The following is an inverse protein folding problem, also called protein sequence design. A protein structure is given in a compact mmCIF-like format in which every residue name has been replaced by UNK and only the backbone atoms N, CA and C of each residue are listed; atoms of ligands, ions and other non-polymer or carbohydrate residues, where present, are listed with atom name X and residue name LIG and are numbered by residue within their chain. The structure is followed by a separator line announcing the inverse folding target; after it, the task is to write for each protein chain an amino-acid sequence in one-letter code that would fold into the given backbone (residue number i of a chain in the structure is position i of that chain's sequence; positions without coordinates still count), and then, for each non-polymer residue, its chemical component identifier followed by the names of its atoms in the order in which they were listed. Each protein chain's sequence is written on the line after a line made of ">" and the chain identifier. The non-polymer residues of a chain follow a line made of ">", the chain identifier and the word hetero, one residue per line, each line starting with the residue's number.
data_IF_372533828604
#
_entry.id   IF_372533828604
#
_cell.length_a   1.000
_cell.length_b   1.000
_cell.length_c   1.000
_cell.angle_alpha   90.00
_cell.angle_beta   90.00
_cell.angle_gamma   90.00
#
_symmetry.space_group_name_H-M   'P 1'
#
loop_
_entity.id
_entity.type
_entity.pdbx_description
1 polymer ?
#
# COMPACT_ATOMS: atom_id res chain seq x y z
N UNK A 1 60.62 -71.70 34.19
CA UNK A 1 60.79 -70.78 33.95
C UNK A 1 59.04 -69.72 33.45
N UNK A 2 59.35 -68.49 34.45
CA UNK A 2 57.89 -68.19 34.14
C UNK A 2 58.45 -66.85 33.18
N UNK A 3 57.17 -66.50 32.70
CA UNK A 3 57.20 -65.39 31.55
C UNK A 3 55.24 -65.11 31.59
N UNK A 4 55.11 -64.10 32.42
CA UNK A 4 53.91 -63.20 32.53
C UNK A 4 53.37 -62.51 31.48
N UNK A 5 52.74 -61.86 31.15
CA UNK A 5 53.36 -60.69 30.11
C UNK A 5 51.33 -60.01 29.59
N UNK A 6 50.98 -59.38 30.35
CA UNK A 6 49.97 -58.34 30.22
C UNK A 6 48.91 -58.64 29.05
N UNK A 7 47.61 -58.76 29.22
CA UNK A 7 46.68 -58.14 28.08
C UNK A 7 45.65 -56.98 29.32
N UNK A 8 46.24 -56.32 29.58
CA UNK A 8 45.25 -55.26 30.64
C UNK A 8 45.22 -53.73 29.62
N UNK A 9 45.59 -53.41 28.22
CA UNK A 9 45.70 -52.11 27.72
C UNK A 9 44.75 -52.11 26.57
N UNK A 10 43.95 -52.99 26.11
CA UNK A 10 42.82 -52.53 24.93
C UNK A 10 41.85 -52.42 25.56
N UNK A 11 41.35 -51.88 26.23
CA UNK A 11 39.67 -51.30 26.18
C UNK A 11 39.04 -50.06 26.81
N UNK A 12 40.50 -49.14 27.08
CA UNK A 12 39.82 -47.96 27.75
C UNK A 12 40.26 -46.28 26.67
N UNK A 13 40.73 -47.07 25.25
CA UNK A 13 40.80 -45.74 24.21
C UNK A 13 39.37 -45.68 23.09
N UNK A 14 38.45 -46.69 23.18
CA UNK A 14 37.49 -46.49 22.23
C UNK A 14 36.20 -45.75 23.05
N UNK A 15 36.18 -45.36 24.27
CA UNK A 15 34.95 -44.99 25.01
C UNK A 15 35.25 -43.51 25.07
N UNK A 16 36.22 -42.78 25.34
CA UNK A 16 36.52 -41.65 25.32
C UNK A 16 36.29 -40.80 23.95
N UNK A 17 37.25 -41.37 22.88
CA UNK A 17 36.43 -40.82 21.08
C UNK A 17 35.09 -40.55 21.00
N UNK A 18 34.14 -41.39 21.30
CA UNK A 18 33.04 -41.17 21.07
C UNK A 18 31.86 -40.46 22.22
N UNK A 19 32.32 -40.45 23.18
CA UNK A 19 31.90 -39.08 23.80
C UNK A 19 32.00 -37.54 24.10
N UNK A 20 33.62 -37.63 23.49
CA UNK A 20 34.32 -36.61 23.27
C UNK A 20 33.65 -35.38 21.64
N UNK A 21 33.05 -36.38 20.78
CA UNK A 21 32.63 -36.35 19.38
C UNK A 21 30.52 -36.28 20.25
N UNK A 22 30.12 -36.82 21.21
CA UNK A 22 29.22 -36.76 20.88
C UNK A 22 28.57 -35.69 21.65
N UNK A 23 29.64 -34.70 22.63
CA UNK A 23 29.92 -33.65 22.90
C UNK A 23 29.68 -32.43 22.23
N UNK A 24 30.27 -32.67 21.35
CA UNK A 24 30.61 -31.44 20.35
C UNK A 24 29.56 -31.59 19.40
N UNK A 25 28.60 -32.62 18.99
CA UNK A 25 27.97 -32.47 18.28
C UNK A 25 26.00 -32.25 18.81
N UNK A 26 26.65 -32.31 20.24
CA UNK A 26 25.31 -32.15 21.14
C UNK A 26 25.24 -30.47 21.36
N UNK A 27 26.69 -29.92 21.36
CA UNK A 27 26.81 -28.51 21.40
C UNK A 27 26.30 -27.91 19.95
N UNK A 28 26.87 -28.32 18.65
CA UNK A 28 26.58 -28.07 17.47
C UNK A 28 25.07 -27.77 17.47
N UNK A 29 24.44 -28.81 18.01
CA UNK A 29 22.93 -28.52 17.97
C UNK A 29 22.54 -27.84 18.88
N UNK A 30 22.60 -27.78 20.10
CA UNK A 30 22.00 -26.55 20.73
C UNK A 30 22.68 -25.32 20.40
N UNK A 31 23.70 -24.86 20.00
CA UNK A 31 24.11 -23.66 19.25
C UNK A 31 23.26 -23.48 18.04
N UNK A 32 23.07 -24.26 16.99
CA UNK A 32 22.10 -24.02 15.90
C UNK A 32 20.54 -23.65 16.32
N UNK A 33 20.43 -24.71 17.22
CA UNK A 33 18.75 -24.22 18.01
C UNK A 33 18.38 -22.55 18.36
N UNK A 34 19.59 -22.86 19.23
CA UNK A 34 19.72 -21.23 19.52
C UNK A 34 19.64 -20.07 18.77
N UNK A 35 20.52 -20.20 17.83
CA UNK A 35 20.64 -19.17 16.41
C UNK A 35 19.55 -19.84 15.70
N UNK A 36 18.79 -20.25 15.40
CA UNK A 36 17.70 -20.32 14.30
C UNK A 36 16.48 -19.54 15.32
N UNK A 37 16.06 -19.48 16.32
CA UNK A 37 15.35 -19.12 17.61
C UNK A 37 15.78 -17.14 17.08
N UNK A 38 16.69 -17.24 17.78
CA UNK A 38 17.81 -15.74 17.93
C UNK A 38 17.11 -15.43 16.30
N UNK A 39 17.50 -15.90 15.24
CA UNK A 39 17.17 -15.08 13.70
C UNK A 39 15.69 -14.59 13.12
N UNK A 40 14.66 -15.83 13.99
CA UNK A 40 14.02 -15.80 14.28
C UNK A 40 13.37 -14.54 14.76
N UNK A 41 13.38 -14.27 15.81
CA UNK A 41 13.28 -13.30 16.81
C UNK A 41 13.38 -12.11 15.78
N UNK A 42 14.99 -11.88 15.80
CA UNK A 42 15.14 -10.50 15.02
C UNK A 42 14.51 -9.93 13.68
N UNK A 43 13.93 -11.22 12.88
CA UNK A 43 13.04 -11.50 11.54
C UNK A 43 11.64 -11.16 11.72
N UNK A 44 11.53 -11.41 13.03
CA UNK A 44 9.53 -11.06 13.67
C UNK A 44 9.73 -9.33 14.10
N UNK A 45 10.97 -9.06 14.81
CA UNK A 45 10.85 -7.75 15.46
C UNK A 45 11.11 -6.76 14.36
N UNK A 46 11.86 -6.88 12.88
CA UNK A 46 12.20 -6.25 11.63
C UNK A 46 10.99 -5.80 11.21
N UNK A 47 10.24 -6.84 10.80
CA UNK A 47 9.00 -7.24 9.76
C UNK A 47 7.79 -6.14 10.97
N UNK A 48 7.90 -6.37 11.87
CA UNK A 48 6.64 -5.94 12.76
C UNK A 48 7.30 -4.03 12.76
N UNK A 49 8.14 -3.85 12.53
CA UNK A 49 9.07 -2.40 12.85
C UNK A 49 8.55 -1.82 11.59
N UNK A 50 8.69 -2.43 10.07
CA UNK A 50 8.66 -1.92 9.14
C UNK A 50 6.79 -1.53 8.84
N UNK A 51 5.76 -2.03 9.97
CA UNK A 51 4.36 -1.41 9.42
C UNK A 51 4.25 -0.63 10.54
N UNK A 52 4.64 0.32 11.04
CA UNK A 52 4.89 1.03 11.92
C UNK A 52 4.79 2.73 11.24
N UNK A 53 6.05 2.15 10.10
CA UNK A 53 6.43 3.44 9.09
C UNK A 53 5.51 4.00 7.92
N UNK A 54 4.59 2.80 7.98
CA UNK A 54 3.47 3.78 7.18
C UNK A 54 3.12 5.16 7.69
N UNK A 55 3.38 6.13 6.64
CA UNK A 55 2.90 7.01 7.33
C UNK A 55 1.28 7.25 7.39
N UNK A 56 0.61 7.79 8.31
CA UNK A 56 -0.93 7.65 8.30
C UNK A 56 -1.04 9.03 8.08
N UNK A 57 -1.36 9.36 6.60
CA UNK A 57 -1.69 10.79 6.19
C UNK A 57 -3.19 10.81 6.67
N UNK A 58 -2.72 11.55 7.87
CA UNK A 58 -3.96 12.38 8.95
C UNK A 58 -3.18 13.58 9.08
N UNK A 59 -3.34 14.79 8.86
CA UNK A 59 -4.16 16.26 8.92
C UNK A 59 -4.33 17.21 7.51
N UNK A 60 -5.43 17.15 7.19
CA UNK A 60 -6.03 18.21 6.54
C UNK A 60 -6.08 19.42 7.15
N UNK A 61 -5.24 20.00 8.76
CA UNK A 61 -5.66 20.97 9.02
C UNK A 61 -4.04 22.34 8.12
N UNK A 62 -5.10 22.66 7.62
CA UNK A 62 -4.69 24.41 7.40
C UNK A 62 -3.16 24.54 6.50
N UNK A 63 -3.13 24.27 5.14
CA UNK A 63 -2.28 25.74 4.56
C UNK A 63 -2.45 26.81 4.62
N UNK A 64 -2.09 27.79 5.40
CA UNK A 64 -2.31 29.33 4.98
C UNK A 64 -2.47 29.66 3.64
N UNK A 65 -3.58 30.21 3.58
CA UNK A 65 -3.98 30.70 1.96
C UNK A 65 -3.81 32.20 1.96
N UNK A 66 -2.63 31.99 1.01
CA UNK A 66 -2.51 33.65 0.80
C UNK A 66 -3.49 34.64 0.21
N UNK A 67 -3.95 35.50 0.78
CA UNK A 67 -5.10 36.25 0.55
C UNK A 67 -5.40 37.01 -0.72
N UNK A 68 -4.90 35.98 -1.97
CA UNK A 68 -5.34 36.60 -3.62
C UNK A 68 -7.11 36.39 -3.93
N UNK A 69 -7.55 35.92 -3.53
CA UNK A 69 -8.97 35.16 -3.63
C UNK A 69 -9.59 35.53 -2.63
N UNK A 70 -10.95 36.57 -3.21
CA UNK A 70 -11.55 37.25 -2.26
C UNK A 70 -12.67 36.22 -2.07
N UNK A 71 -13.08 34.57 -2.49
CA UNK A 71 -14.00 34.01 -1.68
C UNK A 71 -13.68 32.77 -0.76
N UNK A 72 -13.96 32.54 0.32
CA UNK A 72 -14.25 31.63 1.54
C UNK A 72 -13.24 30.20 1.22
N UNK A 73 -12.62 29.76 -0.19
CA UNK A 73 -12.61 28.42 -0.30
C UNK A 73 -11.91 27.90 0.44
N UNK A 74 -11.34 29.21 1.73
CA UNK A 74 -10.65 28.38 2.79
C UNK A 74 -11.62 27.03 4.13
N UNK A 75 -12.66 27.47 4.16
CA UNK A 75 -13.58 26.57 5.24
C UNK A 75 -14.83 25.92 3.95
N UNK A 76 -14.20 25.54 2.76
CA UNK A 76 -15.28 25.20 2.05
C UNK A 76 -15.37 23.60 2.36
N UNK A 77 -16.59 23.17 2.76
CA UNK A 77 -16.98 21.46 2.95
C UNK A 77 -17.42 20.81 2.42
N UNK A 78 -16.99 19.56 2.09
CA UNK A 78 -18.71 18.35 2.12
C UNK A 78 -20.12 18.77 2.28
N UNK A 79 -20.91 18.58 1.88
CA UNK A 79 -22.42 19.05 2.12
C UNK A 79 -22.64 17.72 1.36
N UNK A 80 -22.61 16.86 0.30
CA UNK A 80 -22.86 15.52 0.13
C UNK A 80 -21.95 14.83 -0.56
N UNK A 81 -21.80 13.63 -0.21
CA UNK A 81 -20.50 12.49 -0.89
C UNK A 81 -21.59 11.51 -1.15
N UNK A 82 -21.25 10.70 -2.31
CA UNK A 82 -21.53 9.91 -2.66
C UNK A 82 -20.55 9.05 -3.19
N UNK A 83 -20.66 7.63 -3.04
CA UNK A 83 -19.47 6.52 -3.39
C UNK A 83 -19.83 5.03 -3.89
N UNK A 84 -20.36 5.02 -4.90
CA UNK A 84 -20.89 3.34 -5.23
C UNK A 84 -19.74 2.72 -5.68
N UNK A 85 -19.25 1.64 -5.29
CA UNK A 85 -18.36 0.86 -5.85
C UNK A 85 -19.21 -1.04 -6.31
N UNK A 86 -19.57 -0.87 -7.42
CA UNK A 86 -20.21 -1.93 -8.72
C UNK A 86 -18.40 -3.06 -8.59
N UNK A 87 -18.84 -4.07 -9.42
CA UNK A 87 -17.93 -4.69 -9.54
C UNK A 87 -17.10 -4.29 -11.09
N UNK A 88 -18.04 -4.30 -11.60
CA UNK A 88 -17.60 -3.28 -13.44
C UNK A 88 -17.73 -2.27 -13.04
N UNK A 89 -18.45 -1.44 -12.75
CA UNK A 89 -18.68 -0.17 -12.78
C UNK A 89 -18.40 0.72 -11.16
N UNK A 90 -18.35 2.35 -11.42
CA UNK A 90 -18.86 3.18 -9.83
C UNK A 90 -19.38 3.99 -10.27
N UNK A 91 -19.89 4.50 -9.63
CA UNK A 91 -20.54 5.86 -9.42
C UNK A 91 -20.23 6.87 -8.06
N UNK A 92 -19.59 8.08 -8.23
CA UNK A 92 -18.88 8.93 -7.38
C UNK A 92 -19.67 10.21 -7.63
N UNK A 93 -19.92 11.16 -6.55
CA UNK A 93 -20.73 12.19 -6.40
C UNK A 93 -19.77 12.68 -5.60
N UNK A 94 -19.16 14.55 -5.29
CA UNK A 94 -19.10 15.36 -4.25
C UNK A 94 -19.94 16.72 -4.38
N UNK A 95 -20.31 17.14 -3.55
CA UNK A 95 -20.71 19.12 -3.50
C UNK A 95 -20.05 19.29 -2.32
N UNK A 96 -19.60 20.42 -2.31
CA UNK A 96 -19.28 21.34 -1.64
C UNK A 96 -19.92 22.37 -0.77
N UNK A 97 -19.81 23.36 0.19
CA UNK A 97 -20.55 24.08 0.69
C UNK A 97 -20.43 25.55 -0.30
N UNK A 98 -19.63 25.90 -0.87
CA UNK A 98 -18.66 26.78 -1.90
C UNK A 98 -19.63 26.69 -2.91
N UNK A 99 -20.26 25.98 -3.59
CA UNK A 99 -21.01 25.67 -4.66
C UNK A 99 -20.38 24.50 -5.80
N UNK A 100 -19.51 24.07 -5.30
CA UNK A 100 -18.67 23.30 -5.95
C UNK A 100 -18.80 21.81 -5.90
N UNK A 101 -19.06 20.81 -7.23
CA UNK A 101 -20.06 20.25 -7.39
C UNK A 101 -18.88 18.78 -8.50
N UNK A 102 -18.61 18.04 -8.06
CA UNK A 102 -18.66 16.73 -9.13
C UNK A 102 -19.30 15.39 -8.95
N UNK A 103 -19.56 15.04 -10.27
CA UNK A 103 -20.30 13.99 -10.79
C UNK A 103 -19.80 12.91 -11.79
N UNK A 104 -19.05 11.51 -11.50
CA UNK A 104 -18.73 10.75 -12.56
C UNK A 104 -19.36 9.49 -12.43
N UNK A 105 -19.38 8.79 -13.39
CA UNK A 105 -19.52 7.05 -13.87
C UNK A 105 -18.43 6.42 -14.34
N UNK A 106 -18.05 5.78 -14.17
CA UNK A 106 -17.46 4.33 -14.74
C UNK A 106 -17.75 3.31 -15.49
N UNK A 107 -17.40 2.25 -16.47
CA UNK A 107 -17.70 1.38 -16.79
C UNK A 107 -16.74 0.61 -17.09
N UNK A 108 -16.25 -0.36 -16.90
CA UNK A 108 -15.72 -1.40 -17.61
C UNK A 108 -15.94 -2.14 -18.92
N UNK A 109 -15.52 -1.72 -20.43
CA UNK A 109 -16.11 -2.07 -21.33
C UNK A 109 -14.46 -3.61 -22.07
N UNK A 110 -15.38 -4.57 -22.23
CA UNK A 110 -14.94 -5.69 -23.05
C UNK A 110 -14.35 -6.28 -21.84
N UNK A 111 -15.41 -6.41 -20.57
CA UNK A 111 -14.09 -7.58 -19.72
C UNK A 111 -13.91 -9.39 -19.87
N UNK A 112 -12.72 -9.49 -19.80
CA UNK A 112 -12.37 -10.32 -20.24
C UNK A 112 -11.59 -11.01 -21.82
N UNK A 113 -11.61 -9.92 -22.10
CA UNK A 113 -10.74 -9.60 -23.42
C UNK A 113 -9.47 -9.17 -23.77
N UNK A 114 -9.00 -8.88 -24.24
CA UNK A 114 -7.61 -8.20 -25.08
C UNK A 114 -8.04 -6.74 -24.87
N UNK A 115 -8.77 -6.41 -25.11
CA UNK A 115 -9.45 -5.17 -25.12
C UNK A 115 -10.17 -4.92 -23.94
N UNK A 116 -10.27 -4.95 -22.97
CA UNK A 116 -10.71 -4.54 -21.62
C UNK A 116 -9.97 -3.29 -21.33
N UNK A 117 -11.13 -2.40 -21.03
CA UNK A 117 -10.73 -0.36 -20.90
C UNK A 117 -12.11 -0.44 -19.79
N UNK A 118 -11.14 0.48 -18.88
CA UNK A 118 -12.59 1.43 -17.98
C UNK A 118 -12.92 2.85 -19.04
N UNK A 119 -14.15 3.24 -19.15
CA UNK A 119 -14.67 3.86 -20.00
C UNK A 119 -14.93 5.25 -18.31
N UNK A 120 -14.76 5.92 -18.65
CA UNK A 120 -15.18 7.43 -17.42
C UNK A 120 -15.73 8.22 -18.03
N UNK A 121 -17.15 8.80 -17.38
CA UNK A 121 -17.71 10.10 -17.75
C UNK A 121 -18.09 10.64 -16.63
N UNK A 122 -17.86 12.04 -16.65
CA UNK A 122 -18.39 12.68 -15.78
C UNK A 122 -18.44 14.62 -16.08
N UNK A 123 -18.95 15.19 -15.10
CA UNK A 123 -18.81 16.74 -15.13
C UNK A 123 -18.35 17.24 -13.59
N UNK A 124 -17.60 18.36 -13.95
CA UNK A 124 -17.26 19.24 -12.79
C UNK A 124 -17.92 20.68 -12.77
N UNK A 125 -18.48 21.02 -11.60
CA UNK A 125 -18.69 22.42 -11.78
C UNK A 125 -18.03 23.16 -10.71
N UNK A 126 -17.59 24.87 -10.71
CA UNK A 126 -17.48 25.25 -9.73
C UNK A 126 -17.59 27.27 -10.36
N UNK A 127 -17.72 27.56 -9.04
CA UNK A 127 -17.62 28.88 -9.35
C UNK A 127 -16.43 29.97 -9.57
N UNK A 128 -16.37 30.72 -10.53
CA UNK A 128 -15.20 31.27 -10.59
C UNK A 128 -15.29 32.40 -9.86
N UNK A 129 -14.06 33.14 -10.18
CA UNK A 129 -13.28 34.57 -9.54
C UNK A 129 -14.67 35.95 -10.11
N UNK A 130 -15.05 35.60 -11.25
CA UNK A 130 -16.22 36.64 -11.64
C UNK A 130 -17.53 36.24 -10.94
N UNK A 131 -17.92 35.34 -10.17
CA UNK A 131 -18.95 34.83 -9.77
C UNK A 131 -19.67 33.60 -10.51
N UNK A 132 -19.66 33.05 -11.68
CA UNK A 132 -20.19 33.12 -12.64
C UNK A 132 -19.63 31.36 -12.35
N UNK A 133 -20.81 30.46 -12.42
CA UNK A 133 -20.46 28.84 -12.44
C UNK A 133 -20.33 28.24 -13.67
N UNK A 134 -19.09 27.79 -13.68
CA UNK A 134 -18.63 27.04 -14.60
C UNK A 134 -19.10 25.36 -15.09
N UNK A 135 -19.59 25.22 -15.68
CA UNK A 135 -19.37 23.34 -15.95
C UNK A 135 -18.74 22.81 -17.18
N UNK A 136 -17.61 21.95 -16.61
CA UNK A 136 -17.26 20.62 -17.86
C UNK A 136 -17.56 19.69 -17.60
N UNK A 137 -17.86 18.70 -18.63
CA UNK A 137 -18.22 17.67 -19.00
C UNK A 137 -17.29 17.24 -19.60
N UNK A 138 -16.67 15.55 -18.99
CA UNK A 138 -15.47 14.93 -19.69
C UNK A 138 -15.91 13.72 -20.05
N UNK A 139 -15.56 13.11 -21.16
CA UNK A 139 -15.24 11.62 -21.47
C UNK A 139 -13.64 10.83 -21.24
N UNK A 140 -13.35 9.57 -20.58
CA UNK A 140 -11.96 9.20 -20.73
C UNK A 140 -12.25 7.73 -21.21
N UNK A 141 -11.82 7.63 -22.69
CA UNK A 141 -11.81 6.17 -22.96
C UNK A 141 -10.69 5.85 -23.22
N UNK A 142 -10.16 4.44 -24.20
CA UNK A 142 -9.80 4.24 -25.25
C UNK A 142 -8.81 5.28 -26.38
N UNK A 143 -9.78 6.32 -26.03
CA UNK A 143 -9.99 7.69 -27.04
C UNK A 143 -9.44 8.38 -26.37
N UNK A 144 -8.49 8.01 -24.95
CA UNK A 144 -8.04 9.61 -24.23
C UNK A 144 -9.08 10.22 -23.37
N UNK A 145 -8.60 11.14 -22.57
CA UNK A 145 -9.37 12.20 -22.33
C UNK A 145 -9.91 13.31 -23.07
N UNK A 146 -11.53 13.20 -23.13
CA UNK A 146 -11.95 14.58 -23.57
C UNK A 146 -12.97 15.44 -22.85
N UNK A 147 -12.92 16.99 -22.84
CA UNK A 147 -13.62 17.63 -22.38
C UNK A 147 -14.45 18.55 -22.58
N UNK A 148 -15.46 19.18 -22.64
CA UNK A 148 -16.12 20.14 -23.40
C UNK A 148 -16.91 21.26 -22.35
N UNK A 149 -16.99 22.32 -22.49
CA UNK A 149 -17.25 23.29 -21.55
C UNK A 149 -17.38 24.42 -22.41
N UNK A 150 -18.37 25.81 -21.94
CA UNK A 150 -18.27 26.72 -22.74
C UNK A 150 -17.57 27.76 -22.40
N UNK A 151 -16.82 27.58 -21.56
CA UNK A 151 -15.30 28.33 -21.21
C UNK A 151 -14.12 27.86 -21.86
N UNK A 152 -14.26 26.89 -22.43
CA UNK A 152 -12.79 25.58 -22.83
C UNK A 152 -12.62 26.48 -24.17
N UNK A 153 -11.47 26.58 -24.58
CA UNK A 153 -10.78 26.54 -26.51
C UNK A 153 -11.65 25.42 -26.81
N UNK A 154 -12.42 25.51 -27.86
CA UNK A 154 -12.97 24.61 -28.84
C UNK A 154 -11.41 24.15 -29.80
N UNK A 155 -11.21 23.66 -30.12
CA UNK A 155 -10.55 22.40 -30.76
C UNK A 155 -10.74 22.52 -32.38
N UNK A 156 -10.90 23.37 -33.13
CA UNK A 156 -11.25 23.61 -34.23
C UNK A 156 -10.37 22.24 -35.75
#
# INVERSE_FOLDING_TARGET
>A
MTATFSTKLCMTGHITFAARNYILFLSLKFWTFVYIVFISLISFLITTGYCLSYPQRQDYSQRQVDSKYPKDYATSKIVKHENNLGLTNYNFSYETSDGSQREETAELKNAGSENESLAVQGSYTYVGTDGLTYKVTYVADENGYRASGQHLPKTG
#
